data_IF_819342158568
#
_entry.id   IF_819342158568
#
_cell.length_a   1.000
_cell.length_b   1.000
_cell.length_c   1.000
_cell.angle_alpha   90.00
_cell.angle_beta   90.00
_cell.angle_gamma   90.00
#
_symmetry.space_group_name_H-M   'P 1'
#
loop_
_entity.id
_entity.type
_entity.pdbx_description
1 polymer ?
#
# COMPACT_ATOMS: atom_id res chain seq x y z
N UNK A 1 7.71 -9.04 -2.34
CA UNK A 1 7.00 -8.76 -1.24
C UNK A 1 7.08 -10.02 -0.13
N UNK A 2 7.23 -9.78 0.68
CA UNK A 2 7.32 -10.13 1.74
C UNK A 2 6.33 -11.03 2.14
N UNK A 3 6.22 -12.26 3.08
CA UNK A 3 5.50 -12.78 3.73
C UNK A 3 5.74 -13.44 5.58
N UNK A 4 4.55 -13.98 6.02
CA UNK A 4 5.39 -14.61 7.12
C UNK A 4 5.23 -13.44 8.03
N UNK A 5 4.80 -12.87 7.91
CA UNK A 5 4.62 -10.93 9.38
C UNK A 5 4.16 -12.06 10.62
N UNK A 6 4.55 -11.60 11.78
CA UNK A 6 3.99 -12.12 13.15
C UNK A 6 2.70 -11.49 13.01
N UNK A 7 1.91 -12.93 13.81
CA UNK A 7 0.18 -12.57 14.45
C UNK A 7 0.34 -11.13 15.56
N UNK A 8 0.81 -9.74 14.78
CA UNK A 8 0.66 -8.63 15.84
C UNK A 8 0.12 -7.39 14.91
N UNK A 9 0.11 -6.38 15.92
CA UNK A 9 0.02 -5.17 14.98
C UNK A 9 1.03 -4.32 14.34
N UNK A 10 2.43 -4.77 15.05
CA UNK A 10 3.57 -4.68 14.27
C UNK A 10 3.40 -5.44 12.74
N UNK A 11 3.35 -6.69 13.27
CA UNK A 11 3.17 -7.75 11.77
C UNK A 11 2.44 -6.97 10.69
N UNK A 12 1.20 -6.60 11.07
CA UNK A 12 0.61 -5.59 10.08
C UNK A 12 0.66 -4.74 9.57
N UNK A 13 1.76 -3.80 10.61
CA UNK A 13 2.34 -2.81 9.80
C UNK A 13 3.52 -3.14 8.62
N UNK A 14 4.30 -4.07 9.43
CA UNK A 14 5.66 -4.53 8.49
C UNK A 14 4.42 -5.12 7.17
N UNK A 15 3.29 -5.80 7.03
CA UNK A 15 2.88 -6.34 6.07
C UNK A 15 2.67 -5.62 4.99
N UNK A 16 1.82 -3.54 5.74
CA UNK A 16 1.16 -3.23 4.90
C UNK A 16 2.56 -2.41 4.28
N UNK A 17 3.54 -2.19 4.66
CA UNK A 17 4.33 -1.43 4.33
C UNK A 17 5.21 -2.09 3.68
N UNK A 18 5.38 -3.19 3.30
CA UNK A 18 6.13 -4.38 1.98
C UNK A 18 5.47 -4.26 0.84
N UNK A 19 3.77 -4.53 1.36
CA UNK A 19 3.12 -4.87 0.40
C UNK A 19 2.81 -3.48 -0.61
N UNK A 20 3.14 -2.22 -0.05
CA UNK A 20 3.07 -1.47 -1.04
C UNK A 20 4.07 -0.61 -1.50
N UNK A 21 5.32 -1.01 -0.99
CA UNK A 21 6.01 -0.95 -1.43
C UNK A 21 6.94 -1.58 -2.64
N UNK A 22 6.43 -2.98 -2.65
CA UNK A 22 6.71 -3.75 -3.98
C UNK A 22 5.63 -4.49 -4.84
N UNK A 23 3.94 -3.38 -4.51
CA UNK A 23 3.19 -3.54 -5.67
C UNK A 23 3.89 -3.16 -7.06
N UNK A 24 3.74 -4.27 -7.91
CA UNK A 24 3.93 -3.43 -9.58
C UNK A 24 2.59 -2.27 -9.71
N UNK A 25 3.33 -1.02 -10.03
CA UNK A 25 2.18 -0.58 -10.40
C UNK A 25 2.07 0.15 -12.03
N UNK A 26 2.77 -1.02 -13.16
CA UNK A 26 2.53 -0.63 -14.33
C UNK A 26 2.44 -1.98 -15.07
N UNK A 27 2.62 -3.28 -14.52
CA UNK A 27 2.56 -4.53 -14.84
C UNK A 27 1.05 -4.89 -14.24
N UNK A 28 0.12 -4.87 -15.54
CA UNK A 28 -1.23 -5.76 -14.73
C UNK A 28 -1.76 -7.15 -14.72
N UNK A 29 -0.35 -7.66 -15.44
CA UNK A 29 -0.29 -9.32 -15.57
C UNK A 29 0.57 -9.62 -14.07
N UNK A 30 1.40 -9.34 -13.52
CA UNK A 30 2.10 -8.92 -12.31
C UNK A 30 1.75 -8.81 -11.23
N UNK A 31 0.70 -7.25 -11.23
CA UNK A 31 -0.16 -7.03 -9.90
C UNK A 31 -1.22 -7.74 -9.75
N UNK A 32 -1.66 -8.03 -10.74
CA UNK A 32 -3.01 -9.29 -10.46
C UNK A 32 -2.40 -10.75 -9.71
N UNK A 33 -1.02 -11.40 -10.28
CA UNK A 33 -0.40 -12.53 -9.25
C UNK A 33 0.21 -11.60 -7.98
N UNK A 34 0.34 -10.66 -7.71
CA UNK A 34 0.49 -9.89 -6.52
C UNK A 34 -0.60 -9.88 -5.58
N UNK A 35 -1.86 -9.07 -6.07
CA UNK A 35 -3.16 -8.89 -5.64
C UNK A 35 -3.59 -10.08 -5.02
N UNK A 36 -3.68 -11.64 -5.54
CA UNK A 36 -3.78 -12.59 -5.52
C UNK A 36 -3.22 -12.84 -3.97
N UNK A 37 -1.90 -13.01 -4.21
CA UNK A 37 -1.56 -13.72 -2.91
C UNK A 37 -1.40 -13.02 -1.71
N UNK A 38 -1.77 -11.45 -1.78
CA UNK A 38 -2.53 -10.61 -0.54
C UNK A 38 -3.55 -10.19 -0.26
N UNK A 39 -4.54 -10.55 -1.13
CA UNK A 39 -5.80 -10.01 -1.20
C UNK A 39 -6.83 -11.47 0.18
N UNK A 40 -7.31 -11.18 1.01
CA UNK A 40 -7.79 -12.10 1.91
C UNK A 40 -9.01 -13.23 1.26
N UNK A 41 -9.63 -13.86 1.54
CA UNK A 41 -10.53 -14.83 0.47
C UNK A 41 -11.62 -14.64 0.38
N UNK A 42 -12.19 -14.43 1.36
CA UNK A 42 -13.74 -13.35 1.35
C UNK A 42 -13.47 -11.66 1.19
N UNK A 43 -12.81 -11.52 0.24
CA UNK A 43 -12.38 -10.28 -0.90
C UNK A 43 -12.31 -10.12 -1.87
N UNK A 44 -13.20 -11.06 -2.45
CA UNK A 44 -12.78 -11.44 -4.27
C UNK A 44 -12.94 -10.02 -4.59
N UNK A 45 -13.52 -9.00 -4.66
CA UNK A 45 -13.23 -7.55 -5.28
C UNK A 45 -11.82 -6.68 -5.16
N UNK A 46 -11.25 -6.73 -3.93
CA UNK A 46 -9.79 -6.37 -3.90
C UNK A 46 -8.53 -6.78 -5.09
N UNK A 47 -8.74 -7.76 -5.35
CA UNK A 47 -7.68 -8.13 -6.64
C UNK A 47 -8.36 -7.59 -7.85
N UNK A 48 -9.29 -6.87 -8.17
CA UNK A 48 -10.17 -6.46 -9.51
C UNK A 48 -10.08 -4.93 -9.08
N UNK A 49 -10.23 -4.54 -7.79
CA UNK A 49 -10.27 -3.27 -7.45
C UNK A 49 -8.42 -2.87 -7.57
N UNK A 50 -7.77 -3.73 -6.99
CA UNK A 50 -6.10 -3.66 -6.79
C UNK A 50 -5.31 -3.24 -8.45
N UNK A 51 -6.10 -4.06 -9.55
CA UNK A 51 -5.62 -4.24 -11.24
C UNK A 51 -6.04 -2.84 -11.36
N UNK A 52 -7.53 -2.64 -11.43
CA UNK A 52 -8.11 -1.35 -12.05
C UNK A 52 -7.07 -0.42 -11.58
N UNK A 53 -6.95 -0.42 -10.63
CA UNK A 53 -5.82 1.13 -9.87
C UNK A 53 -4.44 1.37 -10.91
N UNK A 54 -3.95 -0.36 -11.22
CA UNK A 54 -2.68 0.01 -11.92
C UNK A 54 -3.02 0.03 -13.75
N UNK A 55 -3.94 -0.41 -14.00
CA UNK A 55 -4.64 0.32 -15.51
C UNK A 55 -4.94 1.66 -15.51
N UNK A 56 -5.38 2.72 -14.23
CA UNK A 56 -5.72 3.97 -14.08
C UNK A 56 -4.32 4.91 -14.51
N UNK A 57 -3.12 4.14 -13.79
CA UNK A 57 -2.38 4.68 -13.41
C UNK A 57 -1.10 4.20 -14.73
N UNK A 58 -1.30 3.32 -15.68
CA UNK A 58 -0.89 3.35 -17.21
C UNK A 58 -1.87 3.69 -17.81
N UNK A 59 -3.32 4.57 -18.03
CA UNK A 59 -4.17 5.12 -18.99
C UNK A 59 -3.35 6.58 -18.63
N UNK A 60 -2.90 6.91 -17.42
CA UNK A 60 -2.83 8.41 -17.10
C UNK A 60 -1.42 8.86 -17.59
N UNK A 61 -0.33 7.50 -18.25
CA UNK A 61 0.46 7.82 -18.43
C UNK A 61 0.71 7.50 -20.00
N UNK A 62 -0.52 7.81 -20.42
CA UNK A 62 -0.24 7.31 -21.97
C UNK A 62 -0.35 5.50 -22.49
N UNK A 63 -0.31 5.12 -21.27
CA UNK A 63 0.25 3.79 -22.20
C UNK A 63 -1.52 2.73 -22.38
N UNK A 64 -1.12 1.36 -22.75
CA UNK A 64 -2.54 1.06 -23.11
C UNK A 64 -3.02 0.02 -21.43
N UNK A 65 -4.23 0.22 -21.33
CA UNK A 65 -4.27 -0.05 -20.09
C UNK A 65 -4.27 -1.76 -19.71
N UNK A 66 -3.52 -2.48 -20.34
CA UNK A 66 -3.30 -3.99 -20.10
C UNK A 66 -1.82 -3.61 -20.39
N UNK A 67 -0.70 -5.00 -20.02
CA UNK A 67 0.59 -5.20 -20.76
C UNK A 67 2.03 -4.99 -19.26
N UNK A 68 2.56 -6.10 -19.87
CA UNK A 68 3.72 -5.36 -18.81
C UNK A 68 4.62 -4.04 -18.42
N UNK A 69 5.22 -3.95 -17.86
CA UNK A 69 6.05 -2.82 -17.44
C UNK A 69 6.92 -2.34 -18.94
N UNK A 70 6.30 -1.19 -19.65
CA UNK A 70 7.52 -0.82 -20.88
C UNK A 70 8.62 -0.70 -20.81
N UNK A 71 9.80 -0.90 -20.91
CA UNK A 71 11.78 -0.80 -21.01
C UNK A 71 11.58 0.69 -20.28
N UNK A 72 12.48 0.67 -20.22
CA UNK A 72 13.18 2.00 -19.45
C UNK A 72 11.81 3.01 -18.80
N UNK A 73 10.64 2.57 -18.44
CA UNK A 73 10.36 2.79 -17.55
C UNK A 73 10.21 2.20 -15.76
N UNK A 74 10.49 2.74 -14.94
CA UNK A 74 10.43 2.18 -13.07
C UNK A 74 10.28 3.26 -12.37
N UNK A 75 9.32 2.54 -11.32
CA UNK A 75 8.55 3.14 -10.51
C UNK A 75 9.63 2.70 -9.24
N UNK A 76 9.54 3.82 -8.54
CA UNK A 76 9.85 2.99 -6.72
C UNK A 76 9.11 3.80 -5.71
N UNK A 77 8.57 2.97 -5.06
CA UNK A 77 7.58 3.51 -3.39
C UNK A 77 8.88 3.73 -2.34
N UNK A 78 8.57 4.52 -1.70
CA UNK A 78 9.38 4.63 -0.26
C UNK A 78 8.21 5.01 0.88
N UNK A 79 8.09 4.08 1.69
CA UNK A 79 7.35 4.67 2.81
C UNK A 79 7.69 4.94 3.48
N UNK A 80 7.87 6.54 4.44
CA UNK A 80 8.58 7.03 5.38
C UNK A 80 7.95 7.07 6.60
N UNK A 81 6.60 6.60 6.83
CA UNK A 81 5.90 6.43 7.93
C UNK A 81 4.92 5.41 8.18
N UNK A 82 4.26 4.87 9.15
CA UNK A 82 3.34 3.90 9.33
C UNK A 82 2.69 4.63 10.49
N UNK A 83 1.35 4.09 10.61
CA UNK A 83 0.54 3.88 11.36
C UNK A 83 -0.94 2.68 11.41
N UNK A 84 -0.73 1.41 12.38
CA UNK A 84 -1.50 0.61 12.78
C UNK A 84 -2.60 0.52 13.64
N UNK A 85 -3.60 0.81 13.45
CA UNK A 85 -4.61 0.65 14.23
C UNK A 85 -5.48 -0.48 14.27
N UNK A 86 -6.19 -1.64 15.13
CA UNK A 86 -7.16 -2.07 15.33
C UNK A 86 -8.52 -1.76 15.17
N UNK A 87 -9.09 -2.68 14.25
CA UNK A 87 -10.50 -2.49 13.93
C UNK A 87 -11.32 -3.24 14.67
N UNK A 88 -10.76 -4.42 15.36
CA UNK A 88 -11.97 -5.44 15.98
C UNK A 88 -11.14 -5.25 17.52
N UNK A 89 -11.70 -5.95 18.42
CA UNK A 89 -11.19 -6.34 19.47
C UNK A 89 -10.38 -7.68 19.85
N UNK A 90 -10.07 -8.31 18.94
CA UNK A 90 -8.83 -9.22 18.53
C UNK A 90 -7.16 -9.08 18.22
N UNK A 91 -7.65 -8.29 17.25
CA UNK A 91 -6.18 -7.41 17.16
C UNK A 91 -6.08 -8.54 15.62
N UNK A 92 -7.18 -9.02 15.22
CA UNK A 92 -7.08 -9.99 13.64
C UNK A 92 -7.10 -8.97 12.75
N UNK A 93 -7.91 -7.80 12.90
CA UNK A 93 -8.21 -6.98 11.44
C UNK A 93 -7.88 -5.46 11.97
N UNK A 94 -6.87 -5.21 11.06
CA UNK A 94 -5.89 -3.66 11.29
C UNK A 94 -6.23 -3.26 10.10
N UNK A 95 -6.70 -1.36 10.36
CA UNK A 95 -5.64 -0.63 9.32
C UNK A 95 -4.74 -0.07 9.49
N UNK A 96 -4.02 -0.20 8.43
CA UNK A 96 -2.50 0.58 8.42
C UNK A 96 -2.26 2.06 7.63
N UNK A 97 -2.10 2.72 8.17
CA UNK A 97 -2.08 4.09 7.37
C UNK A 97 -0.83 4.27 6.88
N UNK A 98 -0.45 5.05 5.78
CA UNK A 98 1.12 4.62 5.13
C UNK A 98 0.97 6.33 4.64
N UNK A 99 2.75 6.87 5.26
CA UNK A 99 3.03 7.95 4.48
C UNK A 99 3.69 7.64 3.35
N UNK A 100 3.79 7.90 2.39
CA UNK A 100 4.83 7.53 0.92
C UNK A 100 5.42 8.60 0.03
N UNK A 101 6.51 8.27 -0.03
CA UNK A 101 6.51 9.15 -1.76
C UNK A 101 6.81 8.11 -3.35
N UNK A 102 6.43 8.82 -4.08
CA UNK A 102 6.64 7.23 -5.45
C UNK A 102 7.61 8.46 -6.17
N UNK A 103 8.00 7.53 -7.05
CA UNK A 103 9.11 8.10 -7.68
C UNK A 103 8.71 7.58 -9.36
N UNK A 104 8.92 8.28 -10.34
CA UNK A 104 8.99 7.39 -11.83
C UNK A 104 10.74 7.80 -12.26
N UNK A 105 11.40 6.92 -12.80
CA UNK A 105 11.99 7.23 -13.31
C UNK A 105 12.07 6.72 -15.53
N UNK A 106 12.55 7.46 -16.01
CA UNK A 106 11.98 7.60 -17.85
C UNK A 106 13.61 7.39 -17.91
N UNK A 107 14.18 6.47 -18.66
CA UNK A 107 14.92 6.40 -19.63
C UNK A 107 15.62 7.35 -20.73
N UNK A 108 16.45 8.08 -20.46
CA UNK A 108 16.70 9.00 -21.10
C UNK A 108 16.50 10.59 -20.86
N UNK A 109 15.30 10.38 -19.66
CA UNK A 109 15.13 11.52 -19.58
C UNK A 109 15.17 11.97 -17.71
N UNK A 110 15.82 10.83 -17.16
CA UNK A 110 15.76 11.36 -15.82
C UNK A 110 14.76 10.63 -14.50
N UNK A 111 14.30 10.78 -13.45
CA UNK A 111 13.46 11.26 -12.55
C UNK A 111 12.24 11.91 -13.26
N UNK A 112 10.90 11.78 -12.62
CA UNK A 112 9.88 12.94 -12.49
C UNK A 112 9.90 13.88 -12.32
N UNK A 113 9.52 14.81 -12.81
CA UNK A 113 9.68 16.56 -12.59
C UNK A 113 8.74 16.33 -11.53
N UNK A 114 7.70 15.83 -10.97
CA UNK A 114 6.27 16.02 -10.40
C UNK A 114 6.13 14.59 -9.52
N UNK A 115 7.07 14.26 -8.99
CA UNK A 115 6.94 12.99 -8.19
C UNK A 115 5.91 13.58 -6.72
N UNK A 116 4.79 12.41 -6.28
CA UNK A 116 4.05 12.12 -5.49
C UNK A 116 4.82 11.95 -4.00
N UNK A 117 4.53 13.10 -2.87
CA UNK A 117 5.47 13.36 -2.19
C UNK A 117 4.25 13.33 -0.80
N UNK A 118 5.09 13.18 0.39
CA UNK A 118 3.81 13.19 1.23
C UNK A 118 2.88 12.22 1.64
N UNK A 119 2.34 11.74 0.13
CA UNK A 119 1.08 10.75 -0.02
C UNK A 119 0.44 10.22 1.50
N UNK A 120 -0.28 10.36 1.10
CA UNK A 120 -1.58 9.37 2.69
C UNK A 120 -2.29 8.76 1.86
N UNK A 121 -2.26 6.91 2.40
CA UNK A 121 -2.93 5.80 1.50
C UNK A 121 -3.40 4.73 3.17
N UNK A 122 -4.50 3.75 2.74
CA UNK A 122 -4.60 2.85 4.11
C UNK A 122 -4.52 1.68 3.18
N UNK A 123 -4.33 0.32 3.89
CA UNK A 123 -4.89 -0.73 3.39
C UNK A 123 -5.53 -1.31 4.93
N UNK A 124 -6.44 -2.27 4.81
CA UNK A 124 -7.19 -2.75 5.70
C UNK A 124 -6.33 -4.39 5.45
N UNK A 125 -5.50 -4.84 6.81
CA UNK A 125 -5.50 -6.00 6.54
C UNK A 125 -5.74 -6.66 7.57
N UNK A 126 -6.48 -8.55 7.43
CA UNK A 126 -7.04 -9.23 7.77
C UNK A 126 -5.84 -10.40 8.41
N UNK A 127 -5.73 -10.62 9.05
CA UNK A 127 -5.37 -12.02 9.51
C UNK A 127 -5.55 -13.11 9.30
N UNK A 128 -4.90 -13.96 8.65
CA UNK A 128 -6.13 -15.05 7.44
C UNK A 128 -5.33 -16.10 7.56
N UNK A 129 -5.50 -17.60 7.50
CA UNK A 129 -4.32 -18.54 7.05
C UNK A 129 -2.56 -18.44 7.36
N UNK A 130 -2.31 -17.73 8.37
CA UNK A 130 -1.36 -17.54 9.36
C UNK A 130 -0.58 -16.16 8.38
N UNK A 131 -1.43 -15.38 7.79
CA UNK A 131 -0.59 -14.37 7.19
C UNK A 131 -1.48 -12.98 7.00
N UNK A 132 -0.79 -12.13 7.01
CA UNK A 132 -1.89 -10.88 6.65
C UNK A 132 -2.21 -10.57 5.65
N UNK A 133 -3.42 -10.25 5.57
CA UNK A 133 -4.27 -9.92 3.79
C UNK A 133 -4.93 -9.09 3.56
N UNK A 134 -4.97 -8.44 2.69
CA UNK A 134 -5.42 -7.42 2.32
C UNK A 134 -7.13 -7.52 2.21
N UNK A 135 -8.07 -6.71 2.72
CA UNK A 135 -9.42 -6.89 2.30
C UNK A 135 -10.41 -5.38 2.56
N UNK A 136 -11.44 -5.58 1.21
CA UNK A 136 -11.99 -4.02 0.96
C UNK A 136 -13.14 -4.91 1.51
N UNK A 137 -13.93 -5.60 2.33
CA UNK A 137 -15.00 -5.77 2.85
C UNK A 137 -15.56 -4.87 3.43
N UNK A 138 -16.87 -3.86 3.06
CA UNK A 138 -17.50 -3.54 3.72
C UNK A 138 -17.77 -3.34 5.62
N UNK A 139 -17.87 -4.19 6.11
CA UNK A 139 -17.63 -4.70 7.31
C UNK A 139 -16.44 -4.08 8.47
N UNK A 140 -15.40 -4.10 7.68
CA UNK A 140 -14.00 -3.44 7.61
C UNK A 140 -14.14 -2.08 7.54
N UNK A 141 -14.19 -1.73 6.60
CA UNK A 141 -13.41 0.00 5.79
C UNK A 141 -14.41 0.66 6.09
N UNK A 142 -15.64 0.47 6.47
CA UNK A 142 -16.65 1.15 7.00
C UNK A 142 -16.51 1.51 8.04
N UNK A 143 -15.86 0.73 9.08
CA UNK A 143 -14.60 0.88 10.59
C UNK A 143 -13.71 2.30 10.37
N UNK A 144 -12.95 2.56 9.20
CA UNK A 144 -11.73 2.96 8.97
C UNK A 144 -11.84 4.66 9.68
N UNK A 145 -11.44 4.88 10.26
CA UNK A 145 -11.17 6.91 10.65
C UNK A 145 -9.67 7.31 10.40
N UNK A 146 -9.90 8.02 9.70
CA UNK A 146 -8.32 8.98 9.75
C UNK A 146 -7.77 9.42 10.55
N UNK A 147 -6.34 9.20 10.61
CA UNK A 147 -5.34 9.63 11.84
C UNK A 147 -5.35 11.41 11.50
N UNK A 148 -4.89 11.89 12.85
CA UNK A 148 -4.08 13.16 11.48
C UNK A 148 -3.28 12.86 10.86
N UNK A 149 -3.03 14.10 9.79
CA UNK A 149 -1.67 13.78 8.37
C UNK A 149 -0.56 13.66 9.28
N UNK A 150 0.38 12.68 8.32
CA UNK A 150 1.80 12.34 9.05
C UNK A 150 2.62 14.31 8.49
N UNK A 151 3.41 14.30 9.80
CA UNK A 151 4.17 15.22 10.06
C UNK A 151 5.56 15.30 11.06
N UNK A 152 6.64 15.05 10.23
CA UNK A 152 7.71 14.83 11.53
C UNK A 152 7.98 15.39 12.65
N UNK A 153 7.20 17.12 12.27
CA UNK A 153 7.84 17.88 13.23
C UNK A 153 6.17 17.81 13.87
N UNK A 154 5.13 17.64 13.67
CA UNK A 154 3.83 17.51 14.31
C UNK A 154 4.03 16.70 15.58
N UNK A 155 3.86 17.04 16.97
CA UNK A 155 3.67 16.41 18.00
C UNK A 155 2.37 15.60 17.85
N UNK A 156 0.75 15.82 17.16
CA UNK A 156 -0.31 15.24 16.98
C UNK A 156 -0.11 13.83 16.33
N UNK A 157 0.87 14.35 15.54
CA UNK A 157 0.79 13.04 14.66
C UNK A 157 1.63 11.71 15.36
N UNK A 158 2.56 12.53 16.31
CA UNK A 158 2.94 10.94 16.94
C UNK A 158 2.53 10.71 17.72
N UNK A 159 0.89 11.49 18.38
CA UNK A 159 0.48 11.19 19.39
C UNK A 159 -0.85 9.71 18.48
N UNK A 160 -1.08 10.29 17.52
CA UNK A 160 -1.95 9.70 17.02
C UNK A 160 -1.40 8.18 16.91
N UNK A 161 -0.17 7.92 16.87
CA UNK A 161 0.46 6.62 16.91
C UNK A 161 1.79 6.52 15.24
N UNK A 162 1.78 7.51 14.59
CA UNK A 162 2.36 7.75 13.61
C UNK A 162 4.42 7.20 13.75
N UNK A 163 4.80 5.98 13.25
CA UNK A 163 5.96 5.89 13.26
C UNK A 163 6.83 5.57 12.35
N UNK A 164 8.03 6.48 12.10
CA UNK A 164 9.07 6.45 10.74
C UNK A 164 9.46 4.76 11.13
N UNK A 165 9.59 4.89 9.17
CA UNK A 165 9.97 3.61 8.76
C UNK A 165 11.33 3.82 8.30
N UNK A 166 11.40 4.39 7.29
CA UNK A 166 12.93 4.81 6.94
C UNK A 166 13.31 6.42 7.33
N UNK A 167 14.30 6.73 7.28
CA UNK A 167 15.18 8.03 7.63
C UNK A 167 15.16 8.49 6.19
N UNK A 168 14.94 9.77 6.05
CA UNK A 168 15.19 10.78 4.81
C UNK A 168 16.42 10.89 4.75
#
# INVERSE_FOLDING_TARGET
MGTGFEHSNLGAVSAGVSYWEDLDLLDDVLARKQWKAIAAADSPGTVDQGVSEVRKVREGVGLPPSGGTPDGITFSTSVKAALGRSLDKTGDVVVVWLNYDRFATIRDKGADDNPLRDETTSLVLKWESGDWKVTTDPQWTAKVKGPHAYDPDSKYAWLDGWRQVSDD
#
